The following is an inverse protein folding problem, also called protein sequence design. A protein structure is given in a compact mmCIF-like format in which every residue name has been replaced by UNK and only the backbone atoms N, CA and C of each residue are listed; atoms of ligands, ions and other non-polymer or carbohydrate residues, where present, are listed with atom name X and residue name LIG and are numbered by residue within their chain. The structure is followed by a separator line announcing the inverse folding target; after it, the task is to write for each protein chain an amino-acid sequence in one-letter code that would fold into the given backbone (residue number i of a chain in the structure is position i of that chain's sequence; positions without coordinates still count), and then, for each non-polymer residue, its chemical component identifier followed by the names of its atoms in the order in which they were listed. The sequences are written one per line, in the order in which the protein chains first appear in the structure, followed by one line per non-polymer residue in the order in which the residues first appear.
data_IF_721011796992
#
_entry.id   IF_721011796992
#
_cell.length_a   1.000
_cell.length_b   1.000
_cell.length_c   1.000
_cell.angle_alpha   90.00
_cell.angle_beta   90.00
_cell.angle_gamma   90.00
#
_symmetry.space_group_name_H-M   'P 1'
#
loop_
_entity.id
_entity.type
_entity.pdbx_description
1 polymer ?
#
# COMPACT_ATOMS: atom_id res chain seq x y z
N UNK A 1 9.30 53.72 1.87
CA UNK A 1 9.66 52.66 2.17
C UNK A 1 8.88 52.67 3.35
N UNK A 2 8.18 51.57 3.94
CA UNK A 2 7.90 51.24 4.74
C UNK A 2 8.54 51.74 6.16
N UNK A 3 7.53 52.25 7.71
CA UNK A 3 8.52 52.89 8.46
C UNK A 3 8.24 51.12 9.12
N UNK A 4 9.59 51.18 10.43
CA UNK A 4 9.53 50.18 11.32
C UNK A 4 8.01 49.68 12.25
N UNK A 5 7.49 50.52 12.53
CA UNK A 5 6.49 50.22 12.84
C UNK A 5 5.20 49.53 11.89
N UNK A 6 5.12 49.96 11.05
CA UNK A 6 4.54 49.33 9.87
C UNK A 6 4.92 47.98 9.42
N UNK A 7 6.18 47.98 9.58
CA UNK A 7 6.95 46.43 9.27
C UNK A 7 6.53 45.43 10.57
N UNK A 8 6.44 45.69 11.41
CA UNK A 8 6.31 45.15 13.10
C UNK A 8 4.24 45.19 12.96
N UNK A 9 3.55 45.78 12.14
CA UNK A 9 2.01 45.31 12.07
C UNK A 9 1.87 44.32 11.64
N UNK A 10 2.55 44.54 10.31
CA UNK A 10 2.54 43.53 9.04
C UNK A 10 3.05 42.00 9.06
N UNK A 11 3.97 41.65 10.37
CA UNK A 11 4.66 40.69 10.71
C UNK A 11 3.46 39.89 11.95
N UNK A 12 2.91 40.78 12.49
CA UNK A 12 2.03 40.73 13.84
C UNK A 12 0.62 40.13 13.05
N UNK A 13 0.49 40.86 11.69
CA UNK A 13 -1.01 40.52 11.10
C UNK A 13 -0.42 38.87 10.40
N UNK A 14 0.83 38.35 10.00
CA UNK A 14 0.95 37.80 9.31
C UNK A 14 0.98 36.26 10.11
N UNK A 15 1.60 36.62 11.27
CA UNK A 15 1.44 35.85 12.37
C UNK A 15 0.26 35.19 12.78
N UNK A 16 -0.42 36.28 13.41
CA UNK A 16 -2.46 36.12 13.85
C UNK A 16 -2.61 34.93 12.48
N UNK A 17 -2.52 35.19 11.37
CA UNK A 17 -3.14 34.40 10.23
C UNK A 17 -2.76 32.90 10.27
N UNK A 18 -1.48 32.83 10.33
CA UNK A 18 -0.88 31.79 10.24
C UNK A 18 -0.98 31.05 11.38
N UNK A 19 -1.48 31.46 12.74
CA UNK A 19 -1.91 30.95 13.99
C UNK A 19 -4.04 31.06 13.53
N UNK A 20 -4.24 31.45 12.94
CA UNK A 20 -5.79 31.15 12.98
C UNK A 20 -5.51 29.77 12.11
N UNK A 21 -4.64 29.78 10.70
CA UNK A 21 -4.86 28.57 10.36
C UNK A 21 -4.15 26.96 10.81
N UNK A 22 -3.76 27.20 12.41
CA UNK A 22 -3.09 26.02 12.44
C UNK A 22 -4.64 25.70 13.32
N UNK A 23 -4.58 23.98 12.90
CA UNK A 23 -5.68 23.19 13.70
C UNK A 23 -5.56 22.49 14.75
N UNK A 24 -6.47 23.19 15.61
CA UNK A 24 -6.52 22.80 17.58
C UNK A 24 -5.95 21.84 17.39
N UNK A 25 -5.70 21.25 18.71
CA UNK A 25 -6.07 19.48 19.32
C UNK A 25 -7.05 19.24 19.52
N UNK A 26 -7.94 19.76 19.59
CA UNK A 26 -9.20 19.06 19.60
C UNK A 26 -10.07 19.46 18.09
N UNK A 27 -9.49 19.52 17.52
CA UNK A 27 -10.50 19.95 16.01
C UNK A 27 -10.67 18.55 15.09
N UNK A 28 -12.44 18.90 15.12
CA UNK A 28 -13.35 17.93 14.39
C UNK A 28 -13.37 18.02 13.35
N UNK A 29 -12.94 17.16 12.45
CA UNK A 29 -12.79 17.11 10.92
C UNK A 29 -13.79 16.46 10.40
N UNK A 30 -15.09 16.29 11.12
CA UNK A 30 -16.08 16.00 10.16
C UNK A 30 -16.33 14.62 9.96
N UNK A 31 -15.07 13.56 10.53
CA UNK A 31 -14.83 12.17 10.10
C UNK A 31 -15.90 11.38 10.96
N UNK A 32 -16.37 11.50 11.51
CA UNK A 32 -17.50 10.61 12.35
C UNK A 32 -18.78 10.51 11.90
N UNK A 33 -19.10 11.89 11.21
CA UNK A 33 -20.71 12.14 10.68
C UNK A 33 -19.99 11.19 8.95
N UNK A 34 -19.00 11.45 8.55
CA UNK A 34 -18.74 11.02 7.28
C UNK A 34 -18.37 9.20 7.70
N UNK A 35 -17.98 8.83 8.86
CA UNK A 35 -18.07 7.28 9.29
C UNK A 35 -19.79 6.94 9.25
N UNK A 36 -20.44 7.57 9.90
CA UNK A 36 -22.37 7.38 9.85
C UNK A 36 -23.04 7.20 8.81
N UNK A 37 -22.41 8.11 8.00
CA UNK A 37 -23.30 8.12 6.43
C UNK A 37 -23.20 6.98 5.55
N UNK A 38 -21.79 6.09 5.60
CA UNK A 38 -21.49 4.96 5.51
C UNK A 38 -21.36 4.12 5.88
N UNK A 39 -22.66 3.11 5.04
CA UNK A 39 -22.68 1.76 5.72
C UNK A 39 -21.02 0.81 5.15
N UNK A 40 -20.90 -0.48 6.18
CA UNK A 40 -19.99 -1.38 5.69
C UNK A 40 -19.70 -1.24 4.33
N UNK A 41 -20.41 -1.47 3.66
CA UNK A 41 -21.09 -2.14 2.20
C UNK A 41 -20.52 -0.78 1.30
N UNK A 42 -20.72 0.34 1.30
CA UNK A 42 -20.28 1.49 0.25
C UNK A 42 -19.22 1.97 1.13
N UNK A 43 -18.21 1.37 1.83
CA UNK A 43 -16.61 1.79 1.72
C UNK A 43 -16.37 0.84 0.65
N UNK A 44 -15.94 2.11 -0.60
CA UNK A 44 -15.31 2.23 -1.99
C UNK A 44 -14.86 0.65 -2.14
N UNK A 45 -15.68 0.20 -2.94
CA UNK A 45 -15.46 -1.13 -3.60
C UNK A 45 -14.26 -0.60 -4.98
N UNK A 46 -13.26 -0.90 -4.01
CA UNK A 46 -11.97 -0.31 -4.71
C UNK A 46 -11.90 -1.61 -5.68
N UNK A 47 -12.42 -0.99 -7.37
CA UNK A 47 -12.21 -2.42 -8.20
C UNK A 47 -10.35 -2.19 -9.33
N UNK A 48 -9.78 -3.13 -9.33
CA UNK A 48 -8.49 -3.10 -9.82
C UNK A 48 -8.97 -2.60 -11.33
N UNK A 49 -9.69 -3.26 -11.97
CA UNK A 49 -10.25 -2.41 -13.34
C UNK A 49 -10.36 -0.78 -13.43
N UNK A 50 -10.75 -0.21 -12.46
CA UNK A 50 -11.31 1.47 -12.06
C UNK A 50 -9.92 2.04 -12.45
N UNK A 51 -8.64 1.44 -12.18
CA UNK A 51 -7.86 2.26 -11.79
C UNK A 51 -7.06 2.91 -13.59
N UNK A 52 -6.00 4.02 -13.67
CA UNK A 52 -6.00 4.64 -14.21
C UNK A 52 -4.63 4.04 -14.77
N UNK A 53 -4.28 3.94 -16.08
CA UNK A 53 -3.08 3.65 -16.35
C UNK A 53 -1.57 3.09 -16.18
N UNK A 54 -1.84 4.71 -15.55
CA UNK A 54 -0.40 4.91 -14.52
C UNK A 54 -0.05 4.39 -13.37
N UNK A 55 -1.07 4.10 -12.59
CA UNK A 55 -1.57 3.14 -11.40
C UNK A 55 -1.36 1.96 -11.53
N UNK A 56 -1.65 1.40 -12.79
CA UNK A 56 -1.65 -0.18 -13.16
C UNK A 56 -0.16 -0.40 -13.54
N UNK A 57 0.04 0.76 -13.95
CA UNK A 57 1.54 0.52 -14.42
C UNK A 57 2.88 0.55 -13.25
N UNK A 58 2.42 1.20 -12.18
CA UNK A 58 2.70 1.54 -10.63
C UNK A 58 2.68 0.32 -10.31
N UNK A 59 1.79 -0.29 -9.87
CA UNK A 59 1.11 -1.63 -9.78
C UNK A 59 2.19 -2.93 -10.02
N UNK A 60 1.62 -2.58 -11.36
CA UNK A 60 2.44 -3.52 -12.17
C UNK A 60 4.03 -3.71 -11.84
N UNK A 61 4.36 -2.50 -11.89
CA UNK A 61 6.37 -2.81 -11.87
C UNK A 61 6.38 -2.83 -10.13
N UNK A 62 5.49 -2.56 -8.88
CA UNK A 62 6.08 -3.54 -7.83
C UNK A 62 5.56 -4.55 -7.76
N UNK A 63 4.78 -5.41 -8.72
CA UNK A 63 4.78 -6.49 -9.04
C UNK A 63 5.80 -7.84 -9.65
N UNK A 64 5.87 -7.12 -10.69
CA UNK A 64 6.87 -7.70 -11.80
C UNK A 64 8.28 -6.84 -12.08
N UNK A 65 8.65 -6.48 -11.43
CA UNK A 65 9.87 -5.13 -11.52
C UNK A 65 10.39 -4.76 -12.85
N UNK A 66 11.53 -5.36 -13.51
CA UNK A 66 11.93 -4.98 -14.78
C UNK A 66 10.87 -5.58 -15.85
N UNK A 67 11.16 -6.78 -15.15
CA UNK A 67 9.85 -7.27 -16.11
C UNK A 67 8.71 -6.56 -16.66
N UNK A 68 8.68 -5.42 -16.59
CA UNK A 68 7.43 -4.58 -17.54
C UNK A 68 8.14 -3.72 -18.76
N UNK A 69 9.12 -3.50 -18.01
CA UNK A 69 9.36 -2.74 -19.42
C UNK A 69 10.08 -3.69 -20.68
N UNK A 70 10.34 -3.37 -21.35
CA UNK A 70 10.90 -4.07 -22.42
C UNK A 70 12.21 -4.26 -22.73
N UNK A 71 13.12 -5.16 -23.26
CA UNK A 71 14.37 -5.43 -23.61
C UNK A 71 14.61 -3.76 -23.73
N UNK A 72 14.21 -3.43 -24.59
CA UNK A 72 15.10 -2.33 -25.29
C UNK A 72 15.19 -1.29 -24.32
N UNK A 73 14.02 -0.45 -23.91
CA UNK A 73 13.42 0.01 -22.89
C UNK A 73 14.69 -0.20 -21.36
N UNK A 74 14.87 -1.67 -21.03
CA UNK A 74 16.17 -1.42 -19.99
C UNK A 74 17.39 -1.66 -20.19
N UNK A 75 17.58 -1.75 -21.92
CA UNK A 75 18.86 -0.89 -22.10
C UNK A 75 19.19 0.35 -22.23
N UNK A 76 18.24 1.10 -21.96
CA UNK A 76 18.01 2.56 -22.38
C UNK A 76 18.09 3.11 -20.95
N UNK A 77 17.54 2.46 -19.62
CA UNK A 77 17.45 2.95 -18.36
C UNK A 77 18.76 2.84 -17.63
N UNK A 78 18.90 4.09 -16.75
CA UNK A 78 20.34 3.99 -16.03
C UNK A 78 20.16 3.21 -14.74
N UNK A 79 21.64 2.62 -14.10
CA UNK A 79 21.87 1.85 -13.61
C UNK A 79 20.93 1.77 -12.44
N UNK A 80 21.22 3.23 -11.82
CA UNK A 80 20.64 3.64 -10.34
C UNK A 80 19.33 3.03 -10.72
N UNK A 81 18.61 3.32 -11.73
CA UNK A 81 16.35 3.35 -11.62
C UNK A 81 16.67 1.83 -11.65
N UNK A 82 17.35 0.98 -12.57
CA UNK A 82 17.43 -0.13 -12.47
C UNK A 82 17.54 -1.18 -11.13
N UNK A 83 18.33 -0.70 -10.47
CA UNK A 83 19.23 -0.92 -8.96
C UNK A 83 17.96 -0.85 -7.91
N UNK A 84 17.57 0.25 -8.27
CA UNK A 84 16.19 0.68 -7.39
C UNK A 84 14.94 0.08 -7.34
N UNK A 85 14.26 -0.36 -9.06
CA UNK A 85 13.63 -1.23 -9.28
C UNK A 85 13.38 -2.46 -8.28
N UNK A 86 14.93 -3.17 -9.02
CA UNK A 86 14.83 -4.62 -8.91
C UNK A 86 14.99 -4.67 -7.05
N UNK A 87 15.59 -3.25 -6.32
CA UNK A 87 15.29 -3.28 -4.58
C UNK A 87 14.07 -3.77 -4.09
N UNK A 88 12.89 -2.70 -5.05
CA UNK A 88 11.35 -2.23 -4.37
C UNK A 88 10.99 -3.98 -5.23
N UNK A 89 11.27 -4.94 -6.11
CA UNK A 89 10.71 -6.10 -6.44
C UNK A 89 10.75 -6.90 -5.51
N UNK A 90 11.97 -6.99 -5.01
CA UNK A 90 12.77 -8.32 -4.26
C UNK A 90 12.33 -7.78 -2.47
N UNK A 91 12.09 -6.86 -2.67
CA UNK A 91 11.18 -6.56 -0.74
C UNK A 91 9.58 -6.87 -1.43
N UNK A 92 8.77 -6.48 -2.50
CA UNK A 92 7.61 -6.75 -2.86
C UNK A 92 7.20 -8.43 -2.51
N UNK A 93 8.33 -9.42 -3.35
CA UNK A 93 8.42 -10.63 -3.13
C UNK A 93 8.17 -10.94 -1.89
N UNK A 94 9.10 -10.58 -1.15
CA UNK A 94 9.57 -11.09 0.08
C UNK A 94 8.04 -11.04 1.18
N UNK A 95 7.68 -9.63 1.19
CA UNK A 95 5.90 -9.05 1.61
C UNK A 95 5.09 -10.39 1.45
N UNK A 96 5.15 -10.61 -0.34
CA UNK A 96 3.94 -11.41 -0.88
C UNK A 96 3.96 -12.72 -0.16
N UNK A 97 5.41 -13.18 -0.07
CA UNK A 97 5.99 -14.61 0.37
C UNK A 97 5.55 -14.90 1.65
N UNK A 98 5.75 -13.78 2.99
CA UNK A 98 4.88 -14.00 4.23
C UNK A 98 4.05 -13.97 4.16
N UNK A 99 3.35 -12.71 3.36
CA UNK A 99 2.28 -13.39 3.25
C UNK A 99 1.02 -14.12 3.14
N UNK A 100 1.45 -15.07 1.67
CA UNK A 100 1.28 -16.03 1.62
C UNK A 100 1.03 -17.63 2.44
N UNK A 101 2.19 -17.30 3.32
CA UNK A 101 2.37 -18.14 4.58
C UNK A 101 1.59 -18.12 5.40
N UNK A 102 1.28 -16.75 5.42
CA UNK A 102 0.42 -16.63 6.93
C UNK A 102 -1.35 -16.86 6.55
N UNK A 103 -1.41 -16.43 5.65
CA UNK A 103 -2.77 -17.08 4.92
C UNK A 103 -2.53 -18.86 5.16
N UNK A 104 -2.15 -19.27 4.36
CA UNK A 104 -1.93 -20.63 4.56
C UNK A 104 -2.02 -21.43 5.87
N UNK A 105 -1.05 -20.97 6.97
CA UNK A 105 -0.99 -21.34 8.34
C UNK A 105 -2.79 -21.07 8.44
N UNK A 106 -3.05 -19.75 8.44
CA UNK A 106 -4.56 -19.62 9.46
C UNK A 106 -5.32 -20.98 8.64
N UNK A 107 -5.33 -21.10 7.31
CA UNK A 107 -6.73 -21.92 6.63
C UNK A 107 -5.84 -23.37 7.56
N UNK A 108 -4.91 -24.14 7.52
CA UNK A 108 -4.25 -25.20 7.89
C UNK A 108 -4.69 -25.30 9.48
N UNK A 109 -4.67 -24.49 10.51
CA UNK A 109 -4.84 -24.44 11.89
C UNK A 109 -6.57 -24.00 11.88
N UNK A 110 -7.26 -23.87 11.15
CA UNK A 110 -9.12 -23.84 11.12
C UNK A 110 -9.16 -25.10 10.81
N UNK A 111 -8.93 -25.59 9.37
CA UNK A 111 -9.15 -27.07 9.24
C UNK A 111 -8.16 -27.99 10.14
N UNK A 112 -6.97 -27.85 10.87
CA UNK A 112 -6.54 -29.17 12.13
C UNK A 112 -7.76 -28.79 13.43
N UNK A 113 -8.21 -27.43 14.15
CA UNK A 113 -9.23 -26.85 14.82
C UNK A 113 -10.05 -27.69 14.45
N UNK A 114 -10.60 -28.24 13.06
CA UNK A 114 -12.06 -28.70 12.94
C UNK A 114 -11.53 -30.30 13.38
N UNK A 115 -10.64 -30.82 12.83
CA UNK A 115 -10.47 -31.88 12.28
C UNK A 115 -9.79 -32.96 13.47
N UNK A 116 -9.06 -32.20 14.19
CA UNK A 116 -8.39 -33.19 15.06
C UNK A 116 -8.55 -32.58 16.50
N UNK A 117 -8.38 -33.09 17.67
CA UNK A 117 -8.19 -33.00 19.31
C UNK A 117 -7.58 -33.35 19.85
N UNK A 118 -7.00 -32.94 20.80
CA UNK A 118 -5.76 -32.90 21.59
C UNK A 118 -5.12 -32.09 22.26
N UNK A 119 -3.89 -32.57 22.95
CA UNK A 119 -3.10 -31.31 24.18
C UNK A 119 -1.88 -31.18 22.53
N UNK A 120 -1.67 -31.87 22.06
CA UNK A 120 -0.23 -31.81 20.81
C UNK A 120 -1.11 -30.31 19.61
N UNK A 121 -2.37 -30.83 19.46
CA UNK A 121 -2.82 -30.29 18.97
C UNK A 121 -3.21 -28.70 18.86
N UNK A 122 -3.68 -28.77 20.43
CA UNK A 122 -4.02 -27.62 20.95
C UNK A 122 -2.25 -26.34 20.77
N UNK A 123 -1.57 -27.38 20.98
CA UNK A 123 0.12 -26.51 20.79
C UNK A 123 0.43 -26.01 19.69
N UNK A 124 0.34 -27.12 18.81
CA UNK A 124 0.56 -26.50 17.72
C UNK A 124 0.11 -25.43 16.76
N UNK A 125 -1.35 -25.40 16.91
CA UNK A 125 -2.46 -24.50 16.95
C UNK A 125 -2.00 -22.73 17.89
N UNK A 126 -1.41 -23.27 18.65
CA UNK A 126 -1.38 -21.53 19.34
C UNK A 126 0.29 -21.24 18.77
N UNK A 127 0.68 -21.76 18.18
CA UNK A 127 1.94 -21.18 17.30
C UNK A 127 1.33 -19.86 16.21
N UNK A 128 1.65 -18.58 16.59
CA UNK A 128 0.70 -17.46 15.72
C UNK A 128 1.32 -17.81 14.26
N UNK A 129 -0.32 -17.10 13.85
CA UNK A 129 0.17 -17.60 12.03
C UNK A 129 0.93 -16.71 11.47
N UNK A 130 1.45 -15.34 12.32
CA UNK A 130 2.08 -14.39 11.75
C UNK A 130 3.61 -14.57 11.62
N UNK A 131 4.32 -15.32 12.40
CA UNK A 131 5.59 -16.06 11.92
C UNK A 131 5.79 -16.74 11.04
N UNK A 132 6.74 -15.99 10.35
CA UNK A 132 6.93 -16.74 8.59
C UNK A 132 8.32 -17.16 8.33
N UNK A 133 9.00 -17.54 7.82
CA UNK A 133 9.88 -18.39 7.25
C UNK A 133 10.65 -17.49 5.82
N UNK A 134 11.47 -16.65 6.47
CA UNK A 134 12.68 -15.95 5.58
C UNK A 134 12.56 -16.78 4.26
N UNK A 135 12.86 -17.73 4.71
CA UNK A 135 14.25 -18.83 3.52
C UNK A 135 12.79 -19.57 3.00
N UNK A 136 11.53 -19.67 3.23
CA UNK A 136 10.52 -20.51 2.76
C UNK A 136 10.20 -19.65 1.63
N UNK A 137 9.67 -20.63 0.52
CA UNK A 137 8.98 -19.65 -0.46
C UNK A 137 7.35 -20.42 -1.14
N UNK A 138 6.94 -19.99 -0.76
CA UNK A 138 5.13 -20.25 -0.42
C UNK A 138 4.83 -20.65 -2.41
N UNK A 139 5.00 -21.70 -2.99
CA UNK A 139 4.45 -21.77 -4.34
C UNK A 139 3.01 -21.41 -4.84
N UNK A 140 2.39 -21.45 -3.75
CA UNK A 140 0.74 -21.04 -4.02
C UNK A 140 0.38 -20.06 -4.97
N UNK A 141 -0.40 -20.12 -6.10
CA UNK A 141 -0.56 -19.23 -6.68
C UNK A 141 -2.29 -18.39 -6.24
N UNK A 142 -2.37 -17.20 -6.57
CA UNK A 142 -3.23 -16.15 -6.08
C UNK A 142 -4.52 -16.40 -6.08
N UNK A 143 -4.69 -17.39 -7.40
CA UNK A 143 -5.68 -18.02 -7.30
C UNK A 143 -6.55 -19.00 -6.39
N UNK A 144 -5.07 -20.27 -6.43
CA UNK A 144 -5.50 -20.56 -5.38
C UNK A 144 -5.20 -20.28 -3.42
N UNK A 145 -4.83 -19.15 -3.01
CA UNK A 145 -5.14 -18.41 -2.16
C UNK A 145 -6.37 -17.67 -1.83
N UNK A 146 -7.30 -17.43 -3.25
CA UNK A 146 -8.47 -16.69 -3.10
C UNK A 146 -7.94 -15.31 -2.86
N UNK A 147 -6.81 -14.79 -3.60
CA UNK A 147 -6.58 -13.16 -3.56
C UNK A 147 -6.55 -12.78 -4.70
N UNK A 148 -7.30 -11.53 -4.33
CA UNK A 148 -7.80 -10.66 -5.49
C UNK A 148 -6.44 -9.14 -6.08
N UNK A 149 -6.16 -8.66 -6.70
CA UNK A 149 -5.39 -7.53 -6.95
C UNK A 149 -5.21 -6.51 -6.01
N UNK A 150 -6.91 -6.22 -5.69
CA UNK A 150 -7.18 -5.57 -4.66
C UNK A 150 -6.51 -5.70 -3.31
N UNK A 151 -6.20 -6.61 -2.87
CA UNK A 151 -6.07 -7.11 -1.70
C UNK A 151 -4.52 -6.74 -2.49
N UNK A 152 -3.34 -7.14 -2.98
CA UNK A 152 -2.65 -7.15 -3.36
C UNK A 152 -1.62 -5.66 -3.66
N UNK A 153 -2.98 -4.60 -3.84
CA UNK A 153 -2.87 -3.48 -3.99
C UNK A 153 -2.75 -3.27 -1.96
N UNK A 154 -3.73 -3.45 -1.38
CA UNK A 154 -3.34 -2.84 -0.24
C UNK A 154 -2.67 -3.65 0.80
N UNK A 155 -2.15 -4.59 0.27
CA UNK A 155 -0.73 -4.83 1.03
C UNK A 155 0.32 -3.92 0.50
N UNK A 156 0.73 -3.75 -0.56
CA UNK A 156 1.62 -2.87 -0.73
C UNK A 156 1.66 -1.75 -0.52
N UNK A 157 0.47 -0.73 -0.25
CA UNK A 157 0.05 0.15 0.43
C UNK A 157 0.49 0.45 1.80
N UNK A 158 -0.12 -0.63 2.32
CA UNK A 158 0.36 -1.00 3.94
C UNK A 158 1.40 -0.94 4.35
N UNK A 159 2.38 -1.69 3.37
CA UNK A 159 4.08 -1.74 3.32
C UNK A 159 4.93 -0.59 2.96
N UNK A 160 4.34 0.54 2.31
CA UNK A 160 5.49 1.65 1.56
C UNK A 160 5.72 1.49 0.45
N UNK A 161 5.24 0.33 -0.13
CA UNK A 161 5.44 -0.22 -1.45
C UNK A 161 5.41 0.64 -2.88
N UNK A 162 3.88 0.66 -2.31
CA UNK A 162 2.82 2.23 -3.58
C UNK A 162 3.07 2.84 -2.30
N UNK A 163 2.61 4.59 -2.79
CA UNK A 163 2.47 5.53 -1.98
C UNK A 163 1.21 5.64 -1.69
N UNK A 164 1.15 6.18 -0.31
CA UNK A 164 -0.36 6.18 0.64
C UNK A 164 -1.63 7.00 -0.36
N UNK A 165 -1.44 7.89 -1.31
CA UNK A 165 -2.25 8.96 -2.20
C UNK A 165 -2.18 8.02 -3.10
N UNK A 166 -1.47 6.17 -3.39
CA UNK A 166 -1.63 5.79 -4.75
C UNK A 166 -3.96 5.94 -5.46
N UNK A 167 -4.52 5.68 -4.79
CA UNK A 167 -5.85 5.76 -4.74
C UNK A 167 -6.39 7.28 -6.13
N UNK A 168 -5.61 8.20 -5.68
CA UNK A 168 -5.89 9.45 -6.04
C UNK A 168 -5.11 9.94 -7.35
N UNK A 169 -4.11 9.00 -7.60
CA UNK A 169 -2.93 9.42 -8.32
C UNK A 169 -3.66 9.81 -9.29
N UNK A 170 -3.24 11.33 -10.09
CA UNK A 170 -3.99 10.98 -11.28
C UNK A 170 -2.43 11.81 -12.42
N UNK A 171 -2.43 10.91 -13.32
CA UNK A 171 -1.45 11.11 -14.45
C UNK A 171 -0.98 12.61 -15.08
N UNK A 172 0.20 12.90 -15.10
CA UNK A 172 0.66 14.14 -15.97
C UNK A 172 0.81 13.60 -17.35
N UNK A 173 1.01 14.63 -18.37
CA UNK A 173 1.22 14.49 -19.45
C UNK A 173 2.09 13.18 -20.36
N UNK A 174 3.48 13.36 -19.40
CA UNK A 174 4.71 12.30 -19.94
C UNK A 174 3.92 11.06 -19.22
N UNK A 175 2.91 10.93 -18.40
CA UNK A 175 3.01 9.76 -18.06
C UNK A 175 1.60 8.57 -18.28
N UNK A 176 0.45 9.75 -19.12
CA UNK A 176 -0.67 9.39 -19.80
C UNK A 176 0.04 8.18 -21.11
N UNK A 177 1.23 8.48 -21.38
CA UNK A 177 1.70 7.60 -22.56
C UNK A 177 2.45 5.88 -21.83
N UNK A 178 2.53 6.15 -20.54
CA UNK A 178 2.80 4.90 -20.21
C UNK A 178 2.34 3.97 -19.95
N UNK A 179 1.75 3.33 -21.36
CA UNK A 179 1.00 1.79 -21.26
C UNK A 179 1.54 0.81 -20.95
N UNK A 180 1.07 -0.24 -20.25
CA UNK A 180 1.69 -0.96 -19.59
C UNK A 180 0.92 -2.45 -20.13
#
# INVERSE_FOLDING_TARGET
MLNAEQLNILKQQENQELLSQRLQRYHYYGLLEEYQLHPTSIINSFEYKKLNPYQHFLFKRVLHGLNVYTKDEVAKLHWDKKRRISKVWKRSQREINAWKQMITNKRVNAFFKKTFTGPTMEYIISVPCDEVLENFHNKLTFKELNIEYEDVILLFMSKGLLPKNYLTLKPNHNQETLTA
#
